data_IF_210084708821
#
_entry.id   IF_210084708821
#
_cell.length_a   1.000
_cell.length_b   1.000
_cell.length_c   1.000
_cell.angle_alpha   90.00
_cell.angle_beta   90.00
_cell.angle_gamma   90.00
#
_symmetry.space_group_name_H-M   'P 1'
#
loop_
_entity.id
_entity.type
_entity.pdbx_description
1 polymer ?
#
# COMPACT_ATOMS: atom_id res chain seq x y z
N UNK A 1 10.66 8.31 0.87
CA UNK A 1 10.16 8.64 -0.65
C UNK A 1 8.72 8.54 -1.00
N UNK A 2 8.53 9.67 -1.87
CA UNK A 2 6.85 9.87 -1.88
C UNK A 2 6.72 9.95 -3.47
N UNK A 3 5.68 9.55 -3.67
CA UNK A 3 5.04 9.73 -5.56
C UNK A 3 4.99 10.70 -5.60
N UNK A 4 3.69 11.37 -5.05
CA UNK A 4 3.32 12.84 -5.10
C UNK A 4 2.37 12.56 -6.81
N UNK A 5 2.46 14.20 -7.20
CA UNK A 5 2.14 14.54 -8.69
C UNK A 5 3.87 14.36 -9.00
N UNK A 6 5.14 14.63 -8.16
CA UNK A 6 6.06 15.24 -8.77
C UNK A 6 7.26 13.99 -8.37
N UNK A 7 7.38 13.17 -7.32
CA UNK A 7 7.95 12.86 -6.51
C UNK A 7 8.78 11.66 -6.77
N UNK A 8 8.28 10.45 -7.63
CA UNK A 8 9.31 9.60 -7.68
C UNK A 8 9.34 9.59 -9.65
N UNK A 9 10.43 9.06 -9.82
CA UNK A 9 10.91 9.00 -10.84
C UNK A 9 12.13 8.18 -11.43
N UNK A 10 11.35 6.88 -12.31
CA UNK A 10 12.11 5.51 -11.98
C UNK A 10 13.41 5.70 -12.82
N UNK A 11 14.05 6.55 -13.59
CA UNK A 11 15.45 6.98 -13.72
C UNK A 11 16.36 7.32 -12.40
N UNK A 12 15.70 7.58 -11.27
CA UNK A 12 16.31 7.88 -10.09
C UNK A 12 16.18 6.51 -9.16
N UNK A 13 15.00 6.16 -9.32
CA UNK A 13 14.87 5.05 -7.84
C UNK A 13 15.43 3.61 -8.31
N UNK A 14 15.48 3.35 -9.25
CA UNK A 14 15.97 2.03 -9.93
C UNK A 14 17.10 1.91 -10.17
N UNK A 15 18.11 2.72 -10.17
CA UNK A 15 19.58 2.84 -10.39
C UNK A 15 19.99 2.73 -8.77
N UNK A 16 19.33 3.85 -7.85
CA UNK A 16 19.26 3.60 -6.43
C UNK A 16 19.24 2.21 -5.33
N UNK A 17 18.27 1.75 -6.17
CA UNK A 17 17.45 0.62 -5.54
C UNK A 17 18.69 -0.72 -5.73
N UNK A 18 18.98 -0.54 -7.37
CA UNK A 18 19.89 -1.59 -7.39
C UNK A 18 20.99 -1.70 -7.12
N UNK A 19 21.72 -0.51 -6.45
CA UNK A 19 22.49 -0.30 -5.61
C UNK A 19 22.46 -0.06 -4.04
N UNK A 20 21.72 -0.71 -3.79
CA UNK A 20 21.11 -0.95 -2.55
C UNK A 20 20.78 0.00 -1.62
N UNK A 21 20.58 1.29 -2.11
CA UNK A 21 20.22 2.76 -1.61
C UNK A 21 18.67 2.73 -1.38
N UNK A 22 18.08 2.11 -0.67
CA UNK A 22 17.10 2.22 -0.08
C UNK A 22 15.94 3.73 0.65
N UNK A 23 14.82 3.48 0.23
CA UNK A 23 14.37 4.59 1.40
C UNK A 23 14.05 4.43 2.91
N UNK A 24 14.17 4.88 3.50
CA UNK A 24 13.76 4.88 5.06
C UNK A 24 12.15 4.58 5.41
N UNK A 25 11.74 5.58 4.69
CA UNK A 25 10.38 5.52 4.71
C UNK A 25 9.59 5.40 3.52
N UNK A 26 8.53 4.97 2.76
CA UNK A 26 7.55 5.01 1.95
C UNK A 26 6.11 5.78 2.05
N UNK A 27 5.81 6.77 1.17
CA UNK A 27 4.81 7.28 1.50
C UNK A 27 3.75 7.08 -0.25
N UNK A 28 2.73 7.33 -0.14
CA UNK A 28 1.96 7.71 -1.48
C UNK A 28 2.24 9.58 -2.03
N UNK A 29 2.53 10.76 -1.12
CA UNK A 29 2.84 11.92 -1.57
C UNK A 29 1.77 12.57 -2.52
N UNK A 30 0.47 11.55 -1.58
CA UNK A 30 -0.96 12.18 -2.55
C UNK A 30 -1.41 13.26 -2.42
N UNK A 31 -1.30 14.20 -3.45
CA UNK A 31 -1.97 15.62 -3.20
C UNK A 31 -3.71 15.74 -3.98
N UNK A 32 -3.76 17.16 -3.76
CA UNK A 32 -5.28 17.44 -4.69
C UNK A 32 -5.11 16.90 -6.04
N UNK A 33 -4.05 17.14 -6.60
CA UNK A 33 -4.15 16.95 -8.38
C UNK A 33 -3.61 15.78 -8.45
N UNK A 34 -3.11 15.02 -7.41
CA UNK A 34 -2.87 13.38 -7.86
C UNK A 34 -3.99 12.19 -6.74
N UNK A 35 -5.00 12.64 -6.20
CA UNK A 35 -5.60 11.84 -5.11
C UNK A 35 -6.76 11.04 -6.04
N UNK A 36 -7.10 11.82 -7.18
CA UNK A 36 -7.84 10.55 -8.16
C UNK A 36 -7.04 9.87 -9.32
N UNK A 37 -5.63 9.62 -9.38
CA UNK A 37 -4.85 9.79 -10.08
C UNK A 37 -4.49 7.77 -9.95
N UNK A 38 -4.74 7.04 -10.89
CA UNK A 38 -3.98 5.46 -10.22
C UNK A 38 -2.92 5.47 -9.33
N UNK A 39 -1.91 6.17 -10.14
CA UNK A 39 -0.86 6.60 -9.64
C UNK A 39 -0.11 6.89 -8.70
N UNK A 40 -0.52 7.11 -8.01
CA UNK A 40 -0.10 7.92 -6.85
C UNK A 40 -0.70 7.35 -5.21
N UNK A 41 -1.60 6.33 -5.42
CA UNK A 41 -1.60 5.92 -3.95
C UNK A 41 -0.54 4.97 -3.29
N UNK A 42 -1.13 4.72 -1.91
CA UNK A 42 -0.23 3.97 -1.09
C UNK A 42 0.29 2.84 -2.18
N UNK A 43 -0.57 1.93 -2.22
CA UNK A 43 -0.65 0.80 -2.59
C UNK A 43 0.22 0.43 -4.14
N UNK A 44 -0.21 1.30 -5.21
CA UNK A 44 0.46 1.53 -6.54
C UNK A 44 1.95 1.80 -6.35
N UNK A 45 2.51 2.59 -5.25
CA UNK A 45 3.47 3.11 -5.12
C UNK A 45 4.34 1.83 -4.47
N UNK A 46 3.70 1.37 -3.58
CA UNK A 46 4.45 -0.02 -3.21
C UNK A 46 5.01 -1.18 -4.49
N UNK A 47 3.82 -1.51 -4.72
CA UNK A 47 4.08 -1.98 -6.16
C UNK A 47 4.71 -1.91 -7.54
N UNK A 48 5.28 -0.55 -7.23
CA UNK A 48 6.11 0.21 -8.22
C UNK A 48 7.98 -0.30 -7.85
N UNK A 49 7.76 -0.18 -6.39
CA UNK A 49 9.17 -0.41 -5.60
C UNK A 49 9.32 -2.21 -5.62
N UNK A 50 8.28 -2.89 -5.16
CA UNK A 50 8.28 -4.17 -5.40
C UNK A 50 8.81 -4.55 -6.86
N UNK A 51 8.36 -4.10 -7.83
CA UNK A 51 8.88 -4.31 -9.22
C UNK A 51 10.44 -3.90 -9.54
N UNK A 52 10.92 -2.90 -8.99
CA UNK A 52 12.30 -2.42 -8.60
C UNK A 52 13.22 -3.31 -8.01
N UNK A 53 12.49 -3.71 -7.10
CA UNK A 53 13.67 -4.86 -6.66
C UNK A 53 13.54 -5.16 -5.11
N UNK A 54 12.80 -3.85 -4.28
CA UNK A 54 12.80 -3.93 -3.29
C UNK A 54 11.85 -5.74 -2.60
N UNK A 55 12.49 -6.14 -1.76
CA UNK A 55 11.62 -7.56 -1.26
C UNK A 55 10.35 -6.34 -0.64
N UNK A 56 9.12 -7.63 -0.06
CA UNK A 56 7.98 -7.39 0.72
C UNK A 56 7.97 -7.06 2.05
N UNK A 57 9.12 -7.57 2.81
CA UNK A 57 9.38 -6.98 4.12
C UNK A 57 10.53 -5.89 4.01
N UNK A 58 11.19 -5.77 3.57
CA UNK A 58 11.50 -4.59 3.06
C UNK A 58 10.32 -3.27 3.17
N UNK A 59 9.43 -3.48 1.97
CA UNK A 59 8.38 -2.42 1.58
C UNK A 59 7.35 -2.03 2.89
N UNK A 60 6.81 -3.53 3.40
CA UNK A 60 6.31 -3.29 4.95
C UNK A 60 6.95 -2.46 5.81
N UNK A 61 7.91 -2.84 6.36
CA UNK A 61 9.06 -1.79 7.05
C UNK A 61 9.02 -0.69 6.97
N UNK A 62 8.91 -0.45 5.64
CA UNK A 62 8.96 1.30 5.31
C UNK A 62 7.70 1.83 5.30
N UNK A 63 6.40 0.96 5.04
CA UNK A 63 5.24 2.28 5.27
C UNK A 63 4.60 1.65 6.51
N UNK A 64 5.04 0.85 7.36
CA UNK A 64 4.62 0.37 8.80
C UNK A 64 5.61 1.33 10.32
N UNK A 65 6.56 0.09 10.46
CA UNK A 65 7.32 0.81 11.67
C UNK A 65 8.37 1.77 11.41
N UNK A 66 8.83 1.90 10.22
CA UNK A 66 9.95 3.26 10.07
C UNK A 66 8.76 4.51 10.33
N UNK A 67 7.87 4.87 9.33
CA UNK A 67 6.99 5.81 9.60
C UNK A 67 6.14 6.67 11.07
N UNK A 68 6.39 5.23 11.89
CA UNK A 68 5.69 4.96 13.27
C UNK A 68 6.85 5.78 13.77
N UNK A 69 7.93 5.01 13.90
CA UNK A 69 9.28 5.65 14.32
C UNK A 69 9.35 7.08 13.89
N UNK A 70 9.56 7.69 12.75
CA UNK A 70 9.82 9.14 12.29
C UNK A 70 8.45 10.28 13.17
N UNK A 71 7.50 9.51 12.99
CA UNK A 71 6.11 10.82 13.38
C UNK A 71 6.62 10.05 14.85
N UNK A 72 6.77 9.83 16.17
CA UNK A 72 7.23 9.41 17.31
C UNK A 72 5.86 9.07 18.08
N UNK A 73 5.53 7.71 17.49
CA UNK A 73 4.31 6.44 17.46
C UNK A 73 4.69 5.57 17.47
N UNK A 74 5.87 4.73 18.38
CA UNK A 74 6.32 3.63 18.32
C UNK A 74 5.28 2.35 18.52
N UNK A 75 4.24 3.16 19.00
CA UNK A 75 3.38 1.93 19.25
C UNK A 75 2.51 2.00 18.35
N UNK A 76 2.27 2.44 17.35
CA UNK A 76 1.74 1.89 15.85
C UNK A 76 2.35 1.26 14.87
N UNK A 77 2.16 0.68 13.72
CA UNK A 77 2.80 -0.12 13.02
C UNK A 77 3.47 -1.28 13.09
N UNK A 78 2.78 -1.97 14.46
CA UNK A 78 2.88 -3.38 14.81
C UNK A 78 2.18 -4.64 15.17
N UNK A 79 1.99 -5.41 15.46
CA UNK A 79 1.38 -6.60 15.80
C UNK A 79 1.55 -7.43 16.70
N UNK A 80 2.21 -6.07 17.51
CA UNK A 80 2.42 -7.16 19.06
C UNK A 80 0.63 -6.88 20.00
N UNK A 81 0.75 -8.19 21.20
CA UNK A 81 -0.13 -7.48 22.18
C UNK A 81 -0.26 -5.93 22.63
N UNK A 82 -1.66 -6.00 22.61
CA UNK A 82 -1.79 -4.46 23.29
C UNK A 82 -1.87 -3.38 22.49
N UNK A 83 -1.19 -3.34 21.31
CA UNK A 83 -1.35 -2.19 20.36
C UNK A 83 -2.38 -2.71 19.48
N UNK A 84 -2.83 -0.95 19.04
CA UNK A 84 -3.83 -0.40 18.42
C UNK A 84 -4.37 -1.56 16.97
N UNK A 85 -5.70 -1.78 16.93
CA UNK A 85 -6.11 -3.23 16.27
C UNK A 85 -6.41 -2.69 14.84
N UNK A 86 -5.08 -1.82 14.31
CA UNK A 86 -4.81 -1.45 12.63
C UNK A 86 -4.03 -1.91 11.81
N UNK A 87 -5.09 -2.44 11.09
CA UNK A 87 -4.56 -3.73 9.71
C UNK A 87 -4.92 -3.95 9.11
N UNK A 88 -4.15 -3.84 7.67
CA UNK A 88 -4.19 -3.41 6.03
C UNK A 88 -4.09 -5.11 6.17
N UNK A 89 -5.11 -6.25 5.30
CA UNK A 89 -4.84 -7.42 4.64
C UNK A 89 -4.43 -7.40 3.00
N UNK A 90 -3.31 -7.72 2.33
CA UNK A 90 -2.49 -7.70 1.24
C UNK A 90 -2.39 -8.29 0.81
N UNK A 91 -2.98 -8.26 -0.69
CA UNK A 91 -2.55 -9.55 -1.96
C UNK A 91 -1.45 -9.06 -2.86
N UNK A 92 -0.85 -10.26 -2.94
CA UNK A 92 0.22 -9.75 -3.99
C UNK A 92 -0.37 -10.74 -5.54
N UNK A 93 -0.66 -10.36 -6.15
CA UNK A 93 -1.01 -10.84 -7.48
C UNK A 93 0.35 -10.50 -8.85
N UNK A 94 0.30 -12.13 -9.71
CA UNK A 94 0.90 -11.92 -10.84
C UNK A 94 0.55 -11.56 -12.00
N UNK A 95 0.92 -10.82 -12.95
CA UNK A 95 0.75 -10.89 -14.15
C UNK A 95 1.81 -9.79 -15.16
N UNK A 96 0.83 -9.11 -15.98
CA UNK A 96 1.29 -7.85 -16.41
C UNK A 96 1.45 -6.61 -15.99
N UNK A 97 1.31 -5.84 -15.45
CA UNK A 97 0.96 -4.31 -14.93
C UNK A 97 2.00 -3.31 -15.81
N UNK A 98 1.31 -2.12 -15.93
CA UNK A 98 1.70 -0.79 -16.32
C UNK A 98 2.19 -0.32 -15.11
N UNK A 99 2.88 0.58 -14.68
CA UNK A 99 3.44 1.68 -13.89
C UNK A 99 3.03 2.79 -14.27
N UNK A 100 3.02 3.99 -13.80
CA UNK A 100 3.39 5.42 -14.27
C UNK A 100 4.44 6.10 -13.37
N UNK A 101 5.55 6.43 -13.51
CA UNK A 101 6.16 7.92 -12.66
C UNK A 101 5.35 9.27 -12.67
N UNK A 102 5.96 10.14 -12.08
CA UNK A 102 6.16 11.43 -12.34
C UNK A 102 5.73 12.01 -13.15
N UNK A 103 7.18 11.65 -14.08
CA UNK A 103 7.15 11.71 -15.37
C UNK A 103 6.38 11.57 -16.95
N UNK A 104 5.57 10.51 -16.10
CA UNK A 104 4.82 9.16 -17.17
C UNK A 104 5.53 8.27 -17.91
N UNK A 105 6.57 8.45 -17.36
CA UNK A 105 7.80 6.73 -18.05
C UNK A 105 6.94 5.68 -17.48
N UNK A 106 6.95 4.95 -17.90
CA UNK A 106 6.52 3.53 -17.61
C UNK A 106 7.16 2.77 -16.92
N UNK A 107 7.08 1.90 -16.07
CA UNK A 107 8.07 0.58 -15.89
C UNK A 107 6.46 -0.76 -15.85
N UNK A 108 7.06 -1.67 -16.53
CA UNK A 108 6.57 -3.10 -16.70
C UNK A 108 6.95 -4.01 -15.77
N UNK A 109 5.92 -4.34 -14.68
CA UNK A 109 5.95 -5.36 -13.57
C UNK A 109 5.39 -5.99 -13.83
N UNK A 110 5.80 -7.17 -12.98
CA UNK A 110 4.73 -8.82 -13.00
C UNK A 110 4.09 -8.99 -11.66
N UNK A 111 4.19 -7.78 -10.71
CA UNK A 111 3.96 -8.05 -9.14
C UNK A 111 2.60 -6.46 -9.34
N UNK A 112 1.39 -6.84 -8.50
CA UNK A 112 0.62 -5.80 -8.12
C UNK A 112 0.10 -6.31 -6.36
N UNK A 113 0.56 -5.87 -5.60
CA UNK A 113 -0.29 -5.15 -4.62
C UNK A 113 -1.91 -4.60 -4.75
N UNK A 114 -2.60 -5.64 -3.76
CA UNK A 114 -4.14 -4.94 -3.88
C UNK A 114 -4.40 -5.01 -2.45
N UNK A 115 -5.43 -4.03 -1.79
CA UNK A 115 -5.86 -4.23 -0.31
C UNK A 115 -7.23 -4.69 -0.34
N UNK A 116 -7.52 -5.89 0.30
CA UNK A 116 -8.59 -6.62 0.26
C UNK A 116 -9.13 -5.94 1.55
N UNK A 117 -8.00 -6.15 2.73
CA UNK A 117 -9.36 -5.84 4.15
C UNK A 117 -8.34 -4.33 4.56
N UNK A 118 -9.21 -3.89 4.90
CA UNK A 118 -8.64 -2.72 5.97
C UNK A 118 -9.22 -2.61 7.76
N UNK A 119 -9.10 -3.11 8.63
CA UNK A 119 -9.71 -2.77 10.01
C UNK A 119 -8.39 -1.53 10.88
N UNK A 120 -9.22 -0.84 11.32
CA UNK A 120 -8.83 0.65 12.25
C UNK A 120 -9.59 0.49 13.24
N UNK A 121 -9.05 0.62 14.44
CA UNK A 121 -9.26 0.67 15.84
C UNK A 121 -9.77 -1.14 16.19
N UNK A 122 -10.07 -2.19 15.50
CA UNK A 122 -10.59 -3.32 15.46
C UNK A 122 -12.20 -3.12 14.79
N UNK A 123 -12.31 -2.22 14.11
CA UNK A 123 -13.59 -1.94 13.00
C UNK A 123 -12.95 -2.04 11.43
N UNK A 124 -13.69 -3.29 10.95
CA UNK A 124 -13.80 -3.15 9.34
C UNK A 124 -13.95 -1.39 8.77
N UNK A 125 -12.53 -1.27 7.88
CA UNK A 125 -13.38 -0.39 6.90
C UNK A 125 -13.31 0.14 5.76
N UNK A 126 -12.65 -1.18 5.35
CA UNK A 126 -12.57 -1.22 4.18
C UNK A 126 -12.53 -2.78 3.57
N UNK A 127 -13.29 -3.19 3.12
CA UNK A 127 -13.61 -4.55 2.62
C UNK A 127 -13.73 -4.90 1.03
N UNK A 128 -12.93 -4.90 0.48
CA UNK A 128 -13.14 -4.75 -1.24
C UNK A 128 -13.24 -6.36 -1.69
N UNK A 129 -13.76 -7.14 -1.05
CA UNK A 129 -14.15 -8.63 -1.37
C UNK A 129 -15.04 -9.24 -1.10
N UNK A 130 -15.71 -8.48 0.53
CA UNK A 130 -16.33 -8.96 1.53
C UNK A 130 -16.22 -10.30 2.50
N UNK A 131 -14.72 -10.16 2.94
CA UNK A 131 -13.89 -10.97 3.75
C UNK A 131 -14.60 -11.00 4.93
N UNK A 132 -15.11 -9.96 5.66
CA UNK A 132 -15.81 -9.97 6.98
C UNK A 132 -17.54 -10.13 6.82
N UNK A 133 -18.21 -10.25 5.83
CA UNK A 133 -19.33 -10.56 5.51
C UNK A 133 -19.78 -11.72 5.53
N UNK A 134 -21.14 -11.87 5.67
CA UNK A 134 -21.68 -13.42 5.01
C UNK A 134 -22.01 -13.59 3.76
N UNK A 135 -22.06 -14.75 3.18
CA UNK A 135 -22.47 -15.00 2.14
C UNK A 135 -23.94 -14.68 1.73
N UNK A 136 -23.89 -14.37 0.69
CA UNK A 136 -25.03 -13.78 0.28
C UNK A 136 -26.26 -15.41 0.17
N UNK A 137 -25.97 -16.33 -0.12
CA UNK A 137 -27.38 -17.66 0.29
C UNK A 137 -27.35 -17.76 1.74
N UNK A 138 -26.45 -17.43 2.69
CA UNK A 138 -26.68 -17.29 4.12
C UNK A 138 -26.84 -15.78 4.84
N UNK A 139 -27.42 -14.81 3.89
CA UNK A 139 -27.73 -13.50 4.57
C UNK A 139 -28.72 -13.40 5.10
N UNK A 140 -30.12 -14.05 4.76
CA UNK A 140 -31.04 -14.08 5.40
C UNK A 140 -31.76 -12.90 4.66
N UNK A 141 -32.81 -12.36 4.54
CA UNK A 141 -33.76 -10.78 4.39
C UNK A 141 -33.02 -9.80 4.60
N UNK A 142 -32.42 -9.04 3.84
CA UNK A 142 -31.82 -7.75 3.39
C UNK A 142 -32.18 -6.49 4.30
N UNK A 143 -33.74 -6.81 4.65
CA UNK A 143 -34.52 -6.20 4.99
C UNK A 143 -33.53 -5.84 7.20
N UNK A 144 -32.88 -6.40 7.31
CA UNK A 144 -31.57 -6.30 8.44
C UNK A 144 -30.70 -5.41 8.54
N UNK A 145 -30.27 -4.82 7.43
CA UNK A 145 -28.99 -4.31 6.93
C UNK A 145 -29.17 -3.06 7.72
N UNK A 146 -29.60 -2.64 8.29
CA UNK A 146 -29.37 -0.62 9.12
C UNK A 146 -28.13 0.05 8.42
#
# INVERSE_FOLDING_TARGET
MGHGSDGLWFRIAQPAIQQGFLPDTISSGMDIDSILLPRANMITTMSKLLNMGMSVDQIIERVTANPARVIRRPDLGTLSEGAIADIAVLRIQEGRFGFLDSGHARLDGSRRLDCVLSVRNGAVVWDSEGLSVTDWIKAGPYTNFK
#
